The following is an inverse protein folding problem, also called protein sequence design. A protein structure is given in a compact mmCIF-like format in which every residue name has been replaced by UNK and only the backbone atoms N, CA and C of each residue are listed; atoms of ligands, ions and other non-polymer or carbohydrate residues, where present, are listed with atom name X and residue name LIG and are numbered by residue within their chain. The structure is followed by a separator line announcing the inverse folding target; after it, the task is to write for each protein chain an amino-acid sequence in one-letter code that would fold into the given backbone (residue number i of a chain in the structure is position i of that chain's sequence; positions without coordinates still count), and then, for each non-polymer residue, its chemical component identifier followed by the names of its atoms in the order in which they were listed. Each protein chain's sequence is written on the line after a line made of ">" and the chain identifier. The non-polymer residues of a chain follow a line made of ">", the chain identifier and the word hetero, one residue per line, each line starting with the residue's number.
data_IF_354183373331
#
_entry.id   IF_354183373331
#
_cell.length_a   1.000
_cell.length_b   1.000
_cell.length_c   1.000
_cell.angle_alpha   90.00
_cell.angle_beta   90.00
_cell.angle_gamma   90.00
#
_symmetry.space_group_name_H-M   'P 1'
#
loop_
_entity.id
_entity.type
_entity.pdbx_description
1 polymer ?
#
# COMPACT_ATOMS: atom_id res chain seq x y z
N UNK A 1 17.40 -20.16 4.78
CA UNK A 1 17.43 -19.18 4.30
C UNK A 1 17.48 -18.67 2.83
N UNK A 2 18.58 -19.27 1.86
CA UNK A 2 18.56 -18.85 0.86
C UNK A 2 17.17 -19.16 0.34
N UNK A 3 16.61 -20.25 0.81
CA UNK A 3 15.21 -20.82 0.05
C UNK A 3 14.30 -20.22 0.07
N UNK A 4 13.92 -19.55 1.24
CA UNK A 4 13.16 -18.30 2.29
C UNK A 4 12.86 -17.08 1.19
N UNK A 5 14.30 -16.35 1.02
CA UNK A 5 14.15 -15.48 0.11
C UNK A 5 13.91 -15.24 -1.25
N UNK A 6 14.49 -16.86 -1.96
CA UNK A 6 13.92 -16.29 -3.53
C UNK A 6 12.49 -17.00 -3.27
N UNK A 7 11.61 -17.86 -2.16
CA UNK A 7 10.45 -17.61 -2.29
C UNK A 7 9.65 -16.54 -2.38
N UNK A 8 9.93 -15.61 -1.16
CA UNK A 8 9.56 -13.90 -1.60
C UNK A 8 10.11 -13.21 -2.49
N UNK A 9 11.20 -13.53 -3.63
CA UNK A 9 11.05 -12.35 -5.18
C UNK A 9 10.80 -13.57 -5.71
N UNK A 10 10.32 -14.62 -5.97
CA UNK A 10 9.66 -15.20 -6.99
C UNK A 10 7.82 -14.58 -6.85
N UNK A 11 7.39 -14.70 -5.40
CA UNK A 11 6.28 -13.87 -5.09
C UNK A 11 5.65 -12.41 -5.53
N UNK A 12 6.97 -11.33 -5.18
CA UNK A 12 7.20 -10.28 -5.79
C UNK A 12 7.05 -10.16 -6.95
N UNK A 13 7.71 -11.36 -8.01
CA UNK A 13 7.53 -10.77 -9.39
C UNK A 13 6.47 -11.21 -9.81
N UNK A 14 5.80 -12.29 -9.19
CA UNK A 14 4.39 -12.88 -9.89
C UNK A 14 3.63 -11.65 -9.66
N UNK A 15 3.03 -11.08 -8.65
CA UNK A 15 2.27 -10.11 -8.16
C UNK A 15 2.11 -9.03 -8.09
N UNK A 16 3.27 -8.32 -8.13
CA UNK A 16 3.83 -6.88 -8.85
C UNK A 16 4.82 -6.52 -9.75
N UNK A 17 5.39 -7.46 -11.16
CA UNK A 17 6.30 -7.26 -11.89
C UNK A 17 6.92 -6.00 -12.03
N UNK A 18 6.22 -4.66 -12.04
CA UNK A 18 6.53 -3.34 -12.18
C UNK A 18 7.36 -2.67 -10.42
N UNK A 19 6.91 -2.87 -9.42
CA UNK A 19 7.65 -2.91 -8.21
C UNK A 19 8.67 -3.89 -8.01
N UNK A 20 8.46 -4.92 -8.20
CA UNK A 20 9.46 -6.26 -8.13
C UNK A 20 10.89 -5.39 -9.31
N UNK A 21 10.56 -5.21 -11.44
CA UNK A 21 12.07 -4.22 -11.60
C UNK A 21 12.31 -3.00 -11.13
N UNK A 22 11.78 -2.17 -10.24
CA UNK A 22 12.12 -1.00 -9.67
C UNK A 22 13.43 -1.35 -8.65
N UNK A 23 12.91 -2.56 -7.62
CA UNK A 23 13.79 -2.94 -6.12
C UNK A 23 15.39 -3.33 -6.93
N UNK A 24 15.11 -3.84 -8.45
CA UNK A 24 16.90 -4.09 -9.30
C UNK A 24 17.87 -3.30 -8.57
N UNK A 25 16.83 -1.88 -8.64
CA UNK A 25 18.19 -0.93 -8.24
C UNK A 25 18.64 -0.65 -6.95
N UNK A 26 18.31 -1.34 -6.04
CA UNK A 26 18.57 -1.28 -4.33
C UNK A 26 20.03 -2.15 -4.70
N UNK A 27 20.41 -2.17 -3.13
CA UNK A 27 21.73 -2.53 -2.70
C UNK A 27 20.77 -4.14 -2.79
N UNK A 28 22.21 -5.42 -3.18
CA UNK A 28 21.65 -6.82 -2.83
C UNK A 28 20.73 -7.02 -1.42
N UNK A 29 21.17 -6.95 -0.33
CA UNK A 29 21.23 -7.35 0.81
C UNK A 29 19.64 -6.28 1.02
N UNK A 30 19.47 -4.63 0.98
CA UNK A 30 18.16 -4.20 0.84
C UNK A 30 16.87 -4.61 -0.17
N UNK A 31 17.29 -5.20 -1.41
CA UNK A 31 16.37 -5.77 -2.43
C UNK A 31 16.02 -7.12 -1.86
N UNK A 32 16.72 -8.09 -1.19
CA UNK A 32 16.30 -9.01 -0.73
C UNK A 32 15.15 -8.76 0.85
N UNK A 33 15.44 -7.53 1.47
CA UNK A 33 14.76 -7.09 2.99
C UNK A 33 13.26 -6.51 2.14
N UNK A 34 13.27 -5.64 0.95
CA UNK A 34 11.79 -5.47 0.36
C UNK A 34 11.40 -6.56 -0.12
N UNK A 35 12.08 -7.65 -0.34
CA UNK A 35 11.23 -8.83 -1.38
C UNK A 35 10.33 -9.50 0.02
N UNK A 36 11.16 -9.79 0.91
CA UNK A 36 10.81 -10.44 2.61
C UNK A 36 9.44 -9.03 2.90
N UNK A 37 9.58 -8.12 2.99
CA UNK A 37 8.72 -7.83 3.46
C UNK A 37 6.97 -7.54 2.63
N UNK A 38 7.59 -7.29 1.41
CA UNK A 38 6.27 -7.37 -0.06
C UNK A 38 5.70 -9.09 0.34
N UNK A 39 6.74 -9.84 0.17
CA UNK A 39 5.87 -11.39 0.23
C UNK A 39 5.03 -11.30 1.45
N UNK A 40 5.62 -10.99 2.46
CA UNK A 40 4.45 -10.86 4.15
C UNK A 40 3.75 -10.48 4.08
N UNK A 41 3.14 -9.46 3.45
CA UNK A 41 2.25 -8.18 3.16
C UNK A 41 1.34 -9.42 2.17
N UNK A 42 1.75 -9.39 0.88
CA UNK A 42 1.10 -10.17 -0.08
C UNK A 42 0.76 -11.29 0.46
N UNK A 43 0.90 -12.28 1.01
CA UNK A 43 0.09 -13.39 2.09
C UNK A 43 -0.62 -12.89 3.54
N UNK A 44 -0.72 -11.81 3.67
CA UNK A 44 -1.58 -11.64 4.66
C UNK A 44 -2.78 -10.99 3.55
N UNK A 45 -2.69 -10.36 2.69
CA UNK A 45 -3.74 -10.05 1.66
C UNK A 45 -4.18 -10.96 0.67
N UNK A 46 -3.35 -11.96 0.55
CA UNK A 46 -4.30 -13.18 0.25
C UNK A 46 -5.21 -13.88 1.08
N UNK A 47 -5.00 -13.94 2.25
CA UNK A 47 -5.98 -14.57 3.34
C UNK A 47 -6.98 -13.67 3.49
N UNK A 48 -7.28 -12.25 3.25
CA UNK A 48 -8.43 -11.26 3.43
C UNK A 48 -8.88 -11.16 2.33
N UNK A 49 -8.05 -10.67 1.02
CA UNK A 49 -8.73 -10.68 -0.23
C UNK A 49 -8.37 -11.33 -1.51
N UNK A 50 -7.82 -12.53 -1.18
CA UNK A 50 -7.46 -13.63 -2.76
C UNK A 50 -8.66 -14.30 -2.79
N UNK A 51 -8.12 -14.86 -3.87
CA UNK A 51 -9.50 -15.74 -4.81
C UNK A 51 -9.55 -16.74 -3.84
N UNK A 52 -8.71 -17.65 -2.95
CA UNK A 52 -9.06 -18.50 -2.33
C UNK A 52 -9.20 -18.29 -0.74
N UNK A 53 -9.49 -16.68 -0.64
CA UNK A 53 -10.00 -16.47 0.98
C UNK A 53 -11.30 -17.19 1.21
N UNK A 54 -11.52 -17.58 2.58
CA UNK A 54 -12.46 -18.55 3.39
C UNK A 54 -13.48 -17.15 3.20
N UNK A 55 -14.89 -18.06 3.28
CA UNK A 55 -16.74 -16.86 2.61
C UNK A 55 -15.94 -16.15 4.10
N UNK A 56 -16.51 -17.12 5.44
CA UNK A 56 -16.87 -16.51 6.52
C UNK A 56 -15.80 -15.46 6.87
N UNK A 57 -15.74 -14.22 6.89
CA UNK A 57 -15.29 -13.05 7.80
C UNK A 57 -14.29 -13.93 9.24
N UNK A 58 -15.18 -15.11 10.08
CA UNK A 58 -14.90 -15.14 11.10
C UNK A 58 -13.38 -16.30 11.16
N UNK A 59 -13.31 -16.67 9.81
CA UNK A 59 -12.41 -17.50 9.52
C UNK A 59 -11.40 -17.18 8.86
N UNK A 60 -11.29 -16.09 8.02
CA UNK A 60 -10.52 -15.18 7.84
C UNK A 60 -9.76 -14.57 8.68
N UNK A 61 -10.17 -13.66 9.75
CA UNK A 61 -9.74 -13.40 11.13
C UNK A 61 -9.07 -14.26 11.40
N UNK A 62 -9.46 -15.66 12.17
CA UNK A 62 -8.77 -16.76 12.33
C UNK A 62 -7.50 -16.96 12.08
N UNK A 63 -7.89 -16.97 10.50
CA UNK A 63 -6.53 -17.54 9.57
C UNK A 63 -5.57 -15.95 10.12
N UNK A 64 -5.76 -14.98 9.52
CA UNK A 64 -4.85 -14.12 9.68
C UNK A 64 -4.08 -13.68 10.89
N UNK A 65 -4.98 -13.81 12.46
CA UNK A 65 -4.36 -14.19 14.01
C UNK A 65 -3.53 -15.21 13.90
N UNK A 66 -3.23 -16.13 12.85
CA UNK A 66 -2.70 -17.40 12.97
C UNK A 66 -1.55 -17.08 12.42
N UNK A 67 -1.76 -15.99 11.33
CA UNK A 67 -0.47 -15.70 10.76
C UNK A 67 0.51 -14.59 11.40
N UNK A 68 -0.21 -14.15 12.07
CA UNK A 68 -0.07 -12.37 12.80
C UNK A 68 1.16 -13.33 14.13
N UNK A 69 0.39 -14.72 14.62
CA UNK A 69 0.35 -15.42 15.69
C UNK A 69 2.47 -15.57 15.48
N UNK A 70 2.33 -16.48 13.55
CA UNK A 70 3.76 -17.15 13.16
C UNK A 70 4.87 -16.00 13.47
N UNK A 71 4.54 -14.71 13.17
CA UNK A 71 5.45 -13.73 13.29
C UNK A 71 5.85 -13.52 14.63
N UNK A 72 5.05 -13.32 15.56
CA UNK A 72 5.08 -13.21 16.98
C UNK A 72 6.60 -14.76 17.39
N UNK A 73 6.06 -15.61 17.56
CA UNK A 73 6.59 -16.59 17.75
C UNK A 73 8.12 -16.72 17.04
N UNK A 74 8.12 -16.48 15.69
CA UNK A 74 9.50 -16.53 14.67
C UNK A 74 10.29 -15.40 15.25
N UNK A 75 9.70 -14.00 15.96
CA UNK A 75 10.48 -12.93 16.46
C UNK A 75 11.29 -13.58 17.99
N UNK A 76 10.15 -14.22 18.43
CA UNK A 76 10.65 -15.18 19.60
C UNK A 76 11.97 -15.85 19.58
N UNK A 77 12.03 -16.13 18.53
CA UNK A 77 12.90 -17.17 18.31
C UNK A 77 12.48 -18.91 17.83
N UNK A 78 11.28 -19.25 17.93
CA UNK A 78 10.72 -20.08 17.83
C UNK A 78 10.59 -20.40 16.42
N UNK A 79 11.11 -21.67 15.84
CA UNK A 79 11.00 -22.31 14.44
C UNK A 79 9.88 -22.35 13.87
N UNK A 80 9.60 -21.77 12.66
CA UNK A 80 8.58 -21.54 11.37
C UNK A 80 9.23 -22.01 10.26
N UNK A 81 8.01 -22.70 9.54
CA UNK A 81 8.45 -23.65 8.32
C UNK A 81 7.85 -22.49 6.98
N UNK A 82 6.78 -20.89 8.26
CA UNK A 82 6.85 -20.08 7.09
C UNK A 82 7.96 -19.12 6.08
N UNK A 83 8.08 -19.72 5.06
CA UNK A 83 9.21 -18.99 4.47
C UNK A 83 9.08 -17.27 3.83
N UNK A 84 7.96 -16.73 4.25
CA UNK A 84 7.84 -15.16 4.31
C UNK A 84 8.42 -14.73 5.98
N UNK A 85 7.77 -15.40 6.58
CA UNK A 85 8.21 -15.04 7.71
C UNK A 85 9.36 -15.51 8.04
N UNK A 86 10.16 -16.35 7.45
CA UNK A 86 11.76 -16.84 7.94
C UNK A 86 12.61 -15.62 7.27
N UNK A 87 12.05 -14.92 6.28
CA UNK A 87 13.10 -14.10 5.59
C UNK A 87 12.72 -12.80 5.93
N UNK A 88 11.76 -12.49 6.68
CA UNK A 88 10.87 -11.02 7.17
C UNK A 88 11.73 -10.86 8.58
N UNK A 89 11.94 -12.06 9.41
CA UNK A 89 12.60 -12.30 10.54
C UNK A 89 13.68 -12.08 10.44
N UNK A 90 14.47 -12.80 9.55
CA UNK A 90 16.01 -12.25 9.36
C UNK A 90 16.62 -11.18 8.47
N UNK A 91 15.53 -10.94 7.37
CA UNK A 91 15.44 -9.28 7.08
C UNK A 91 15.70 -8.16 8.41
N UNK A 92 14.61 -8.43 9.31
CA UNK A 92 14.48 -7.74 10.20
C UNK A 92 15.93 -7.56 11.21
N UNK A 93 16.18 -8.56 11.44
CA UNK A 93 17.21 -8.43 12.47
C UNK A 93 18.49 -7.74 11.65
N UNK A 94 18.65 -8.06 10.71
CA UNK A 94 20.12 -7.66 9.32
C UNK A 94 19.97 -6.20 9.60
N UNK A 95 18.58 -5.79 9.25
CA UNK A 95 18.36 -4.20 9.10
C UNK A 95 17.99 -3.05 9.99
N UNK A 96 18.28 -3.63 11.77
CA UNK A 96 17.00 -3.77 12.50
C UNK A 96 15.60 -2.65 12.38
N UNK A 97 14.79 -3.62 11.72
CA UNK A 97 14.06 -2.95 10.98
C UNK A 97 12.32 -3.01 12.48
N UNK A 98 11.55 -1.75 12.29
CA UNK A 98 10.58 -2.22 13.36
C UNK A 98 9.78 -2.90 13.15
N UNK A 99 9.59 -3.89 12.51
CA UNK A 99 8.58 -5.00 12.64
C UNK A 99 7.37 -4.86 13.74
N UNK A 100 7.63 -4.32 14.90
CA UNK A 100 6.90 -3.69 15.84
C UNK A 100 5.26 -3.22 15.01
N UNK A 101 5.65 -2.08 13.88
CA UNK A 101 4.98 -1.47 13.29
C UNK A 101 3.75 -2.63 12.46
N UNK A 102 3.88 -3.53 12.28
CA UNK A 102 2.96 -5.04 11.94
C UNK A 102 2.13 -5.14 12.32
N UNK A 103 2.14 -4.84 13.72
CA UNK A 103 0.55 -5.23 14.85
C UNK A 103 -0.25 -3.87 14.19
N UNK A 104 0.10 -2.71 14.01
CA UNK A 104 -0.53 -2.28 12.93
C UNK A 104 -1.48 -2.37 11.63
N UNK A 105 -0.44 -2.42 11.02
CA UNK A 105 -0.72 -3.49 9.92
C UNK A 105 -1.52 -5.00 10.14
N UNK A 106 -1.89 -5.64 11.03
CA UNK A 106 -2.58 -6.69 11.57
C UNK A 106 -4.10 -6.19 11.93
N UNK A 107 -4.32 -5.31 12.79
CA UNK A 107 -4.85 -4.66 13.48
C UNK A 107 -5.89 -3.77 11.75
N UNK A 108 -5.29 -2.80 10.61
CA UNK A 108 -5.97 -2.98 9.72
C UNK A 108 -7.06 -3.92 9.15
N UNK A 109 -5.79 -4.72 8.95
CA UNK A 109 -6.12 -6.29 7.92
C UNK A 109 -7.21 -6.55 8.70
N UNK A 110 -7.70 -6.82 9.93
CA UNK A 110 -8.89 -7.65 10.73
C UNK A 110 -10.15 -6.44 10.11
N UNK A 111 -9.92 -5.35 9.53
CA UNK A 111 -11.26 -4.45 9.61
C UNK A 111 -11.47 -5.21 8.01
N UNK A 112 -10.52 -5.52 6.99
CA UNK A 112 -10.87 -6.05 5.77
C UNK A 112 -11.59 -7.43 5.96
N UNK A 113 -11.12 -8.21 7.36
CA UNK A 113 -11.64 -9.24 6.81
C UNK A 113 -13.50 -9.14 6.89
N UNK A 114 -14.03 -8.27 6.99
CA UNK A 114 -15.18 -8.27 7.04
C UNK A 114 -16.10 -7.47 6.78
N UNK A 115 -17.40 -6.75 6.29
CA UNK A 115 -18.11 -5.63 5.27
C UNK A 115 -17.38 -4.40 6.15
N UNK A 116 -16.53 -3.56 4.87
CA UNK A 116 -16.08 -2.39 5.19
C UNK A 116 -17.10 -1.10 5.59
N UNK A 117 -17.12 0.02 6.47
CA UNK A 117 -17.86 1.12 6.18
C UNK A 117 -17.28 2.09 7.09
N UNK A 118 -16.50 2.72 6.60
CA UNK A 118 -15.49 4.00 7.32
C UNK A 118 -16.63 5.55 7.78
N UNK A 119 -16.74 5.55 8.54
CA UNK A 119 -17.65 6.88 9.01
C UNK A 119 -17.19 8.33 9.12
N UNK A 120 -15.83 8.30 9.31
CA UNK A 120 -15.46 9.59 9.35
C UNK A 120 -14.11 9.40 8.85
N UNK A 121 -12.86 10.45 8.30
CA UNK A 121 -11.72 10.61 7.97
C UNK A 121 -10.82 10.50 8.90
N UNK A 122 -11.00 10.53 10.41
CA UNK A 122 -9.95 10.07 11.40
C UNK A 122 -10.02 8.71 11.50
N UNK A 123 -11.19 7.74 11.63
CA UNK A 123 -11.31 6.25 11.12
C UNK A 123 -10.45 6.17 10.25
N UNK A 124 -10.83 6.54 8.82
CA UNK A 124 -10.22 6.04 7.19
C UNK A 124 -8.55 6.47 7.67
N UNK A 125 -8.10 7.68 8.19
CA UNK A 125 -7.11 7.76 8.52
C UNK A 125 -6.11 7.07 9.22
N UNK A 126 -6.28 6.56 10.52
CA UNK A 126 -6.27 5.59 11.31
C UNK A 126 -6.03 4.16 10.86
N UNK A 127 -6.93 3.46 10.00
CA UNK A 127 -7.01 2.77 9.27
C UNK A 127 -5.95 2.36 8.08
N UNK A 128 -5.53 3.71 7.40
CA UNK A 128 -4.33 3.60 6.47
C UNK A 128 -2.93 4.17 7.30
N UNK A 129 -3.12 4.59 8.45
CA UNK A 129 -2.00 4.44 9.22
C UNK A 129 -1.56 3.02 9.32
N UNK A 130 -2.22 2.28 10.22
CA UNK A 130 -2.21 0.65 9.68
C UNK A 130 -1.59 -0.04 8.67
N UNK A 131 -2.42 -0.31 7.54
CA UNK A 131 -2.26 -1.04 6.21
C UNK A 131 -1.22 -0.50 5.61
N UNK A 132 -0.68 0.71 5.10
CA UNK A 132 0.41 1.88 4.27
C UNK A 132 1.31 2.41 5.32
N UNK A 133 0.79 3.18 6.57
CA UNK A 133 2.32 3.99 7.52
C UNK A 133 2.81 3.28 7.43
N UNK A 134 2.37 2.25 8.08
CA UNK A 134 3.51 1.03 9.19
C UNK A 134 4.18 0.34 8.15
N UNK A 135 4.22 -0.07 6.73
CA UNK A 135 5.20 -0.64 6.16
C UNK A 135 5.76 0.55 5.53
N UNK A 136 5.10 1.66 5.04
CA UNK A 136 6.49 2.92 4.40
C UNK A 136 7.28 3.15 5.75
N UNK A 137 6.95 3.00 7.17
CA UNK A 137 7.90 3.21 8.39
C UNK A 137 8.92 2.35 7.98
N UNK A 138 8.69 1.16 7.80
CA UNK A 138 9.93 -0.10 7.36
C UNK A 138 10.26 -0.13 6.35
N UNK A 139 10.17 0.48 5.66
CA UNK A 139 10.80 0.79 3.91
C UNK A 139 11.35 2.09 4.85
N UNK A 140 11.20 3.15 5.11
CA UNK A 140 12.06 4.05 5.45
C UNK A 140 13.38 3.95 6.39
N UNK A 141 13.18 2.95 7.17
CA UNK A 141 14.61 2.34 7.42
C UNK A 141 15.68 1.52 6.32
N UNK A 142 14.56 0.28 5.93
CA UNK A 142 15.14 -0.08 4.63
C UNK A 142 16.25 0.48 3.94
N UNK A 143 15.69 1.80 3.42
CA UNK A 143 15.81 3.23 2.40
C UNK A 143 17.09 3.71 3.47
N UNK A 144 17.19 3.57 4.32
CA UNK A 144 18.51 4.37 5.32
C UNK A 144 18.04 5.74 5.18
N UNK A 145 16.76 5.95 5.25
CA UNK A 145 16.34 7.10 6.09
C UNK A 145 16.51 7.63 7.66
N UNK A 146 17.08 8.83 7.91
CA UNK A 146 16.35 8.76 9.75
C UNK A 146 15.23 9.04 9.87
N UNK A 147 15.37 8.99 11.32
CA UNK A 147 14.04 8.38 12.34
C UNK A 147 13.45 9.74 12.03
N UNK A 148 13.48 11.06 12.03
CA UNK A 148 12.89 11.67 11.83
C UNK A 148 12.44 12.45 10.45
N UNK A 149 12.66 11.38 9.64
CA UNK A 149 12.05 11.47 8.07
C UNK A 149 11.07 10.41 7.49
N UNK A 150 10.69 9.08 8.90
CA UNK A 150 9.99 8.13 8.94
C UNK A 150 8.65 8.96 8.69
N UNK A 151 8.49 9.75 9.00
CA UNK A 151 6.75 10.28 9.03
C UNK A 151 6.77 10.14 7.55
N UNK A 152 7.92 10.76 6.78
CA UNK A 152 7.25 11.53 5.74
C UNK A 152 7.18 10.34 4.18
N UNK A 153 7.63 8.90 4.93
CA UNK A 153 7.15 7.71 3.65
C UNK A 153 6.45 7.27 4.60
N UNK A 154 5.51 7.70 5.72
CA UNK A 154 4.52 7.08 6.07
C UNK A 154 3.41 7.85 5.45
N UNK A 155 3.28 9.37 5.37
CA UNK A 155 2.25 10.59 4.64
C UNK A 155 2.56 9.68 3.12
N UNK A 156 3.74 9.24 2.44
CA UNK A 156 3.40 9.15 1.24
C UNK A 156 2.78 7.86 1.11
N UNK A 157 3.17 6.86 1.96
CA UNK A 157 2.25 5.47 1.81
C UNK A 157 0.50 6.00 1.80
N UNK A 158 0.70 6.48 2.65
CA UNK A 158 -1.11 6.91 3.11
C UNK A 158 -1.67 7.72 1.64
N UNK A 159 -0.72 8.25 1.01
CA UNK A 159 -0.87 9.39 -0.14
C UNK A 159 -1.20 8.69 -1.26
N UNK A 160 -0.48 7.38 -2.00
CA UNK A 160 -0.84 6.28 -2.29
C UNK A 160 -2.30 5.44 -2.22
N UNK A 161 -2.39 5.01 -0.81
CA UNK A 161 -3.40 4.14 -0.49
C UNK A 161 -5.15 5.04 -0.82
N UNK A 162 -4.95 6.79 -0.13
CA UNK A 162 -6.12 7.25 -0.44
C UNK A 162 -6.11 7.34 -2.26
N UNK A 163 -4.78 7.30 -2.61
CA UNK A 163 -5.41 7.85 -4.39
C UNK A 163 -5.74 6.26 -4.88
N UNK A 164 -5.61 4.84 -3.76
CA UNK A 164 -6.13 3.63 -4.92
C UNK A 164 -7.72 3.48 -4.30
N UNK A 165 -8.02 4.11 -3.19
CA UNK A 165 -9.37 4.44 -2.80
C UNK A 165 -10.54 5.32 -3.75
N UNK A 166 -9.83 6.29 -3.88
CA UNK A 166 -10.57 6.97 -4.56
C UNK A 166 -10.48 6.66 -6.13
N UNK A 167 -9.88 6.12 -6.59
CA UNK A 167 -9.58 5.33 -7.73
C UNK A 167 -10.37 3.94 -8.18
N UNK A 168 -10.75 3.47 -7.29
CA UNK A 168 -11.25 1.76 -6.88
C UNK A 168 -12.59 2.17 -5.99
N UNK A 169 -13.08 2.87 -6.10
CA UNK A 169 -14.54 2.56 -5.12
C UNK A 169 -15.70 1.71 -5.71
N UNK A 170 -15.23 1.69 -6.94
CA UNK A 170 -15.99 0.04 -7.31
C UNK A 170 -15.77 -0.42 -7.34
N UNK A 171 -14.30 -1.30 -7.41
CA UNK A 171 -13.49 -2.16 -6.94
C UNK A 171 -14.07 -3.12 -5.72
N UNK A 172 -13.41 -2.06 -4.69
CA UNK A 172 -13.98 -2.25 -2.84
C UNK A 172 -15.13 -2.74 -2.81
N UNK A 173 -16.23 -1.75 -4.05
CA UNK A 173 -17.71 -2.40 -3.08
C UNK A 173 -17.76 -3.60 -3.26
N UNK A 174 -17.45 -4.56 -4.53
CA UNK A 174 -17.58 -5.62 -5.45
C UNK A 174 -16.60 -6.70 -4.07
N UNK A 175 -16.38 -5.91 -2.92
CA UNK A 175 -15.53 -6.87 -2.02
C UNK A 175 -16.62 -6.36 -0.45
N UNK A 176 -17.83 -5.83 -1.11
CA UNK A 176 -18.03 -5.00 0.23
C UNK A 176 -17.50 -3.68 0.97
N UNK A 177 -16.69 -3.18 0.45
CA UNK A 177 -16.19 -2.43 1.18
C UNK A 177 -16.47 -0.93 0.81
N UNK A 178 -16.69 -0.18 1.55
CA UNK A 178 -16.44 1.98 1.19
C UNK A 178 -15.59 2.26 2.02
N UNK A 179 -14.23 2.28 1.38
CA UNK A 179 -13.47 3.43 2.28
C UNK A 179 -13.23 4.98 2.36
N UNK A 180 -13.95 5.76 2.01
CA UNK A 180 -14.30 7.19 1.25
C UNK A 180 -15.95 7.37 2.32
N UNK A 181 -15.09 8.15 3.60
CA UNK A 181 -16.52 8.81 4.20
C UNK A 181 -17.42 9.51 3.48
N UNK A 182 -18.62 8.73 3.91
CA UNK A 182 -20.09 9.69 3.23
C UNK A 182 -20.24 9.52 1.68
N UNK A 183 -19.61 8.43 1.38
CA UNK A 183 -19.88 7.68 0.16
C UNK A 183 -20.78 6.57 0.45
N UNK A 184 -22.29 6.25 -0.09
CA UNK A 184 -23.41 5.44 0.20
C UNK A 184 -23.12 4.07 -1.18
N UNK A 185 -24.05 3.39 -0.53
CA UNK A 185 -23.82 2.30 -1.34
C UNK A 185 -24.94 2.56 -2.81
N UNK A 186 -25.89 2.97 -2.30
CA UNK A 186 -26.87 3.30 -2.94
C UNK A 186 -26.24 4.53 -4.47
N UNK A 187 -24.86 5.62 -4.06
CA UNK A 187 -24.54 6.06 -5.18
C UNK A 187 -23.69 5.05 -5.80
N UNK A 188 -22.99 4.59 -5.31
CA UNK A 188 -21.87 3.14 -5.62
C UNK A 188 -23.26 2.50 -6.97
N UNK A 189 -24.30 1.73 -6.83
CA UNK A 189 -25.38 0.90 -7.29
C UNK A 189 -25.99 1.76 -8.45
N UNK A 190 -26.31 3.35 -8.16
CA UNK A 190 -26.54 4.33 -9.63
C UNK A 190 -25.62 4.39 -10.52
N UNK A 191 -24.10 3.97 -10.29
CA UNK A 191 -23.55 4.70 -11.29
C UNK A 191 -23.37 5.43 -12.24
N UNK A 192 -24.08 6.72 -11.19
CA UNK A 192 -23.59 7.96 -12.02
C UNK A 192 -23.06 8.77 -10.45
N UNK A 193 -22.24 9.62 -10.78
CA UNK A 193 -21.65 10.63 -9.62
C UNK A 193 -22.65 11.91 -9.61
N UNK A 194 -23.25 11.91 -8.19
CA UNK A 194 -23.80 13.73 -8.12
C UNK A 194 -22.83 14.15 -7.64
N UNK A 195 -23.58 15.67 -7.59
CA UNK A 195 -22.90 16.75 -7.04
C UNK A 195 -22.54 16.20 -5.54
N UNK A 196 -22.77 15.56 -5.07
CA UNK A 196 -22.71 15.51 -3.60
C UNK A 196 -21.33 14.57 -3.61
N UNK A 197 -21.33 13.47 -4.80
CA UNK A 197 -19.87 12.69 -4.51
C UNK A 197 -19.17 13.38 -4.88
N UNK A 198 -19.00 14.47 -6.26
CA UNK A 198 -17.64 14.98 -6.95
C UNK A 198 -17.43 15.68 -5.69
N UNK A 199 -18.56 16.70 -4.79
CA UNK A 199 -17.64 17.67 -3.70
C UNK A 199 -16.97 16.49 -2.80
N UNK A 200 -17.25 15.43 -2.74
CA UNK A 200 -16.73 14.78 -1.66
C UNK A 200 -15.26 14.15 -2.26
N UNK A 201 -15.29 13.67 -3.43
CA UNK A 201 -14.23 12.77 -3.81
C UNK A 201 -12.90 14.37 -4.73
N UNK A 202 -13.53 15.36 -4.93
CA UNK A 202 -12.64 16.95 -4.72
C UNK A 202 -12.08 17.10 -3.22
N UNK A 203 -12.68 17.21 -2.47
CA UNK A 203 -11.97 17.06 -1.04
C UNK A 203 -10.68 16.10 -1.02
N UNK A 204 -11.35 14.77 -0.81
CA UNK A 204 -10.11 13.79 -0.75
C UNK A 204 -8.70 13.55 -1.68
N UNK A 205 -9.39 14.27 -2.93
CA UNK A 205 -8.36 14.65 -4.41
C UNK A 205 -7.39 15.40 -3.51
N UNK A 206 -7.96 16.59 -2.68
CA UNK A 206 -6.77 17.77 -2.27
C UNK A 206 -6.43 16.74 -1.21
N UNK A 207 -7.21 16.27 -0.18
CA UNK A 207 -6.12 15.68 0.71
C UNK A 207 -4.95 14.56 0.43
N UNK A 208 -5.67 14.08 -0.38
CA UNK A 208 -4.17 12.65 -1.11
C UNK A 208 -3.10 13.97 -2.06
N UNK A 209 -3.24 14.44 -2.51
CA UNK A 209 -2.37 15.88 -2.55
C UNK A 209 -1.74 16.78 -1.46
N UNK A 210 -1.95 16.95 -0.61
CA UNK A 210 -1.52 17.20 0.79
C UNK A 210 -0.69 16.10 1.42
N UNK A 211 -1.19 14.81 1.25
CA UNK A 211 -0.08 14.10 1.67
C UNK A 211 1.39 13.76 0.91
N UNK A 212 0.60 13.57 -0.35
CA UNK A 212 1.82 13.62 -1.30
C UNK A 212 2.73 14.78 -1.32
N UNK A 213 2.46 16.11 -0.77
CA UNK A 213 3.39 17.61 -0.80
C UNK A 213 4.03 16.68 0.87
N UNK A 214 3.37 16.23 2.19
CA UNK A 214 4.02 16.18 3.43
C UNK A 214 4.97 14.92 2.99
N UNK A 215 4.47 14.09 1.99
CA UNK A 215 5.51 12.80 1.46
C UNK A 215 6.56 13.22 1.08
N UNK A 216 6.71 14.38 0.16
CA UNK A 216 7.72 14.72 -0.42
C UNK A 216 9.31 14.48 0.15
N UNK A 217 9.44 15.26 1.22
CA UNK A 217 10.81 14.95 2.00
C UNK A 217 11.30 13.56 2.19
N UNK A 218 10.46 12.96 1.98
CA UNK A 218 10.83 10.92 2.10
C UNK A 218 12.08 11.27 0.51
N UNK A 219 11.75 11.81 -0.30
CA UNK A 219 12.58 11.37 -1.83
C UNK A 219 14.08 12.08 -1.11
N UNK A 220 14.12 13.02 -0.62
CA UNK A 220 15.30 13.81 -0.35
C UNK A 220 16.76 13.49 0.25
N UNK A 221 15.89 12.08 1.43
CA UNK A 221 17.06 11.29 2.37
C UNK A 221 17.56 10.05 1.51
N UNK A 222 16.90 9.21 0.28
CA UNK A 222 17.49 7.99 -0.37
C UNK A 222 18.24 8.43 -1.35
N UNK A 223 18.99 7.08 -1.84
CA UNK A 223 20.11 7.23 -2.76
C UNK A 223 19.28 8.03 -4.36
N UNK A 224 20.61 8.83 -5.06
CA UNK A 224 19.58 9.11 -6.11
C UNK A 224 18.56 7.96 -7.27
N UNK A 225 18.93 6.71 -6.98
CA UNK A 225 18.71 5.63 -8.22
C UNK A 225 17.24 5.54 -7.26
N UNK A 226 17.01 5.48 -5.72
CA UNK A 226 15.63 5.12 -5.24
C UNK A 226 14.71 6.45 -5.77
N UNK A 227 15.24 7.53 -5.38
CA UNK A 227 14.79 8.75 -5.42
C UNK A 227 14.33 8.97 -6.54
N UNK A 228 14.43 8.66 -7.82
CA UNK A 228 14.07 8.96 -9.33
C UNK A 228 12.72 7.49 -9.24
N UNK A 229 13.05 6.58 -8.21
CA UNK A 229 11.75 5.71 -8.82
C UNK A 229 11.07 5.73 -7.53
N UNK A 230 10.71 6.79 -6.58
CA UNK A 230 10.02 7.19 -5.36
C UNK A 230 9.48 8.63 -6.46
N UNK A 231 9.79 9.36 -7.09
CA UNK A 231 9.43 10.47 -8.06
C UNK A 231 8.73 10.03 -9.07
N UNK A 232 8.94 9.05 -9.82
CA UNK A 232 8.30 8.28 -10.61
C UNK A 232 7.06 7.62 -10.37
N UNK A 233 7.09 7.51 -8.94
CA UNK A 233 5.65 6.22 -8.78
C UNK A 233 4.57 8.14 -8.14
N UNK A 234 5.31 8.83 -7.38
CA UNK A 234 4.51 9.61 -6.98
C UNK A 234 3.90 10.82 -8.55
N UNK A 235 4.69 10.73 -9.33
CA UNK A 235 4.02 11.39 -10.76
C UNK A 235 3.09 10.59 -11.38
N UNK A 236 3.16 8.98 -11.19
CA UNK A 236 2.20 8.53 -12.12
C UNK A 236 0.89 8.84 -11.10
N UNK A 237 0.50 8.57 -9.68
CA UNK A 237 -0.47 8.81 -9.33
C UNK A 237 -0.78 10.26 -8.63
N UNK A 238 0.05 11.19 -8.68
CA UNK A 238 -0.64 12.41 -9.33
C UNK A 238 -1.68 12.40 -10.16
N UNK A 239 -1.08 12.18 -11.56
CA UNK A 239 -1.20 11.91 -13.09
C UNK A 239 -2.98 11.22 -13.08
N UNK A 240 -3.24 10.38 -11.97
CA UNK A 240 -4.34 9.06 -11.68
C UNK A 240 -5.23 10.50 -11.35
N UNK A 241 -4.29 11.51 -9.69
CA UNK A 241 -5.60 12.26 -9.35
C UNK A 241 -6.44 13.16 -10.46
N UNK A 242 -5.37 13.56 -11.35
CA UNK A 242 -5.52 14.96 -12.35
C UNK A 242 -6.61 14.36 -13.21
N UNK A 243 -6.19 12.71 -13.80
CA UNK A 243 -7.08 12.11 -14.64
C UNK A 243 -8.91 12.67 -14.00
N UNK A 244 -9.10 11.90 -12.64
CA UNK A 244 -10.12 11.45 -11.88
C UNK A 244 -10.97 12.78 -12.23
N UNK A 245 -9.91 14.34 -11.12
CA UNK A 245 -10.48 15.60 -11.96
C UNK A 245 -11.42 15.48 -13.22
N UNK A 246 -10.68 15.48 -14.37
CA UNK A 246 -10.48 15.81 -15.64
C UNK A 246 -11.75 14.71 -16.51
N UNK A 247 -12.04 13.40 -15.40
CA UNK A 247 -13.52 12.67 -15.79
C UNK A 247 -14.27 13.05 -15.21
N UNK A 248 -14.73 14.24 -14.38
CA UNK A 248 -15.67 15.09 -13.60
C UNK A 248 -15.84 13.56 -11.94
N UNK A 249 -14.77 12.98 -11.92
CA UNK A 249 -14.83 12.51 -10.66
C UNK A 249 -15.76 10.92 -10.68
N UNK A 250 -15.68 10.58 -12.07
CA UNK A 250 -16.79 9.33 -12.75
C UNK A 250 -15.77 8.15 -12.16
N UNK A 251 -15.48 8.18 -11.23
CA UNK A 251 -15.22 6.85 -11.26
C UNK A 251 -16.59 5.32 -10.61
N UNK A 252 -17.67 5.45 -11.08
CA UNK A 252 -18.46 4.77 -10.36
C UNK A 252 -19.05 4.26 -11.51
N UNK A 253 -18.73 4.40 -13.04
CA UNK A 253 -19.15 3.99 -13.97
C UNK A 253 -17.85 2.88 -14.61
N UNK A 254 -16.77 3.77 -14.13
CA UNK A 254 -15.58 2.86 -14.69
C UNK A 254 -14.32 2.71 -13.71
N UNK A 255 -13.05 2.13 -13.17
CA UNK A 255 -12.02 2.66 -12.40
C UNK A 255 -11.41 3.53 -13.98
N UNK A 256 -10.70 4.19 -13.03
CA UNK A 256 -9.55 5.61 -13.43
C UNK A 256 -8.12 4.78 -14.09
N UNK A 257 -7.83 4.73 -15.19
CA UNK A 257 -6.81 4.41 -15.53
C UNK A 257 -6.13 5.42 -16.48
N UNK A 258 -4.57 5.73 -16.35
CA UNK A 258 -3.88 6.54 -17.36
C UNK A 258 -3.95 5.75 -18.65
N UNK A 259 -3.97 6.58 -20.17
CA UNK A 259 -3.56 5.66 -20.81
C UNK A 259 -1.99 5.56 -21.11
N UNK A 260 -1.89 4.82 -22.41
CA UNK A 260 -0.43 4.96 -22.47
C UNK A 260 0.73 5.80 -22.67
N UNK A 261 -0.01 7.07 -23.43
CA UNK A 261 0.80 8.25 -23.28
C UNK A 261 0.85 9.53 -22.32
N UNK A 262 0.01 9.06 -21.71
CA UNK A 262 -0.27 10.00 -20.19
C UNK A 262 0.43 9.18 -19.28
N UNK A 263 0.65 8.03 -19.01
CA UNK A 263 1.33 7.13 -18.08
C UNK A 263 2.39 7.29 -18.62
N UNK A 264 3.55 7.55 -20.08
CA UNK A 264 4.85 7.72 -20.48
C UNK A 264 5.21 8.94 -20.14
N UNK A 265 4.36 10.07 -20.16
CA UNK A 265 3.90 11.13 -19.56
C UNK A 265 4.91 12.20 -18.15
N UNK A 266 4.10 10.89 -17.23
CA UNK A 266 4.16 10.83 -16.11
C UNK A 266 5.54 10.54 -15.67
N UNK A 267 5.86 9.56 -16.13
CA UNK A 267 7.06 8.66 -15.97
C UNK A 267 7.74 9.43 -16.65
N UNK A 268 8.29 10.33 -17.55
CA UNK A 268 9.35 10.95 -17.86
C UNK A 268 9.20 11.94 -17.17
N UNK A 269 8.54 12.20 -16.31
CA UNK A 269 8.04 13.79 -15.95
C UNK A 269 9.01 13.32 -14.33
N UNK A 270 8.02 12.44 -13.60
CA UNK A 270 8.85 11.68 -12.31
C UNK A 270 10.62 11.65 -12.54
N UNK A 271 10.89 11.28 -13.77
CA UNK A 271 12.20 10.63 -13.85
C UNK A 271 13.16 12.04 -14.02
N UNK A 272 12.57 13.11 -14.39
CA UNK A 272 13.32 14.28 -14.58
C UNK A 272 13.45 14.31 -13.49
N UNK A 273 11.95 15.22 -12.58
CA UNK A 273 11.99 15.55 -11.15
C UNK A 273 12.85 14.59 -9.89
N UNK A 274 13.39 13.54 -10.54
CA UNK A 274 14.38 12.52 -9.69
C UNK A 274 15.63 12.47 -10.05
N UNK A 275 15.79 13.78 -11.04
CA UNK A 275 17.53 13.74 -11.03
C UNK A 275 18.31 14.96 -10.25
#
# INVERSE_FOLDING_TARGET
>A
MHEAYEHCRRLHRRHDPTYYWATRRLPGDVRLAVHALYAFVREADEIVDGPGRAADPAVRRAELDRYEQRLHDALAGEPTRDLAVTALVDAGRRHDLPLWELDSYFASMRIDCAPVRMGSWEELESYMQGSAGAVGRILAVLLGAPADRHDSFASLALAFQLTNFIRDVREDWELDRVYLPGVSAEQIARRQPSDGFRRLLEVEVARARELFHEGAAASDVVAPRVRRGMSMARSVYLSVLDRTERLDFDVLRRRVSLPPWELAGAVAHGLRAGA
#
